data_IF_180981019049
#
_entry.id   IF_180981019049
#
_cell.length_a   1.000
_cell.length_b   1.000
_cell.length_c   1.000
_cell.angle_alpha   90.00
_cell.angle_beta   90.00
_cell.angle_gamma   90.00
#
_symmetry.space_group_name_H-M   'P 1'
#
loop_
_entity.id
_entity.type
_entity.pdbx_description
1 polymer ?
#
# COMPACT_ATOMS: atom_id res chain seq x y z
N UNK A 1 -4.18 8.85 -13.38
CA UNK A 1 -4.09 8.75 -11.86
C UNK A 1 -3.29 9.63 -10.70
N UNK A 2 -3.87 9.64 -9.36
CA UNK A 2 -3.03 10.88 -8.52
C UNK A 2 -2.44 9.49 -7.65
N UNK A 3 -1.14 9.76 -7.47
CA UNK A 3 -0.60 9.20 -6.34
C UNK A 3 -0.27 10.02 -5.28
N UNK A 4 -0.29 9.34 -3.88
CA UNK A 4 -0.29 10.43 -2.61
C UNK A 4 1.01 9.87 -1.56
N UNK A 5 1.88 10.75 -1.25
CA UNK A 5 3.19 9.91 -0.59
C UNK A 5 2.09 9.60 0.83
N UNK A 6 2.64 8.61 1.44
CA UNK A 6 2.27 8.09 2.80
C UNK A 6 2.63 8.41 4.21
N UNK A 7 3.46 9.27 3.75
CA UNK A 7 3.69 9.87 5.17
C UNK A 7 3.09 11.41 5.07
N UNK A 8 2.73 11.98 3.93
CA UNK A 8 1.95 12.85 3.83
C UNK A 8 0.33 13.43 3.83
N UNK A 9 -0.25 11.46 3.53
CA UNK A 9 -1.65 11.57 2.99
C UNK A 9 -2.06 10.56 3.55
N UNK A 10 -2.95 10.21 3.89
CA UNK A 10 -3.66 8.61 4.40
C UNK A 10 -5.31 8.78 3.99
N UNK A 11 -5.94 7.81 3.93
CA UNK A 11 -7.31 7.37 3.74
C UNK A 11 -7.46 6.97 4.88
N UNK A 12 -8.89 7.64 4.46
CA UNK A 12 -9.82 7.62 5.85
C UNK A 12 -11.26 6.47 5.55
N UNK A 13 -10.85 5.86 4.58
CA UNK A 13 -12.30 5.09 4.33
C UNK A 13 -11.53 3.43 4.13
N UNK A 14 -11.88 2.28 5.09
CA UNK A 14 -11.45 1.10 4.96
C UNK A 14 -12.21 0.39 4.06
N UNK A 15 -11.70 -0.39 3.57
CA UNK A 15 -11.79 -1.71 2.73
C UNK A 15 -11.98 -1.42 1.52
N UNK A 16 -11.19 0.23 0.38
CA UNK A 16 -11.15 0.76 -0.25
C UNK A 16 -9.87 -0.12 -1.07
N UNK A 17 -10.01 -0.13 -2.51
CA UNK A 17 -9.08 -0.77 -3.41
C UNK A 17 -8.05 0.65 -3.83
N UNK A 18 -7.10 -0.13 -3.50
CA UNK A 18 -6.10 0.71 -3.81
C UNK A 18 -4.70 0.05 -4.25
N UNK A 19 -4.15 0.84 -5.36
CA UNK A 19 -2.21 0.12 -5.41
C UNK A 19 -1.48 1.11 -4.71
N UNK A 20 -0.42 0.36 -4.30
CA UNK A 20 0.63 0.57 -3.54
C UNK A 20 2.03 0.54 -4.04
N UNK A 21 3.08 1.35 -3.85
CA UNK A 21 4.38 1.73 -3.86
C UNK A 21 4.87 0.78 -2.86
N UNK A 22 5.69 -0.25 -2.80
CA UNK A 22 6.25 -0.65 -1.82
C UNK A 22 7.45 -0.90 -1.98
N UNK A 23 8.12 -0.90 -0.96
CA UNK A 23 9.81 -0.71 -1.16
C UNK A 23 10.27 -1.78 0.34
N UNK A 24 11.29 -2.76 -0.68
CA UNK A 24 11.55 -3.40 0.98
C UNK A 24 12.80 -3.60 1.17
N UNK A 25 14.08 -4.52 1.90
CA UNK A 25 15.13 -3.39 2.43
C UNK A 25 16.00 -3.56 1.82
N UNK A 26 16.04 -3.95 0.41
CA UNK A 26 17.17 -3.72 -0.67
C UNK A 26 16.99 -2.19 -0.98
N UNK A 27 15.63 -1.33 -0.75
CA UNK A 27 15.44 -0.60 -1.43
C UNK A 27 14.77 -0.62 -2.74
N UNK A 28 14.81 -1.91 -3.57
CA UNK A 28 13.69 -1.66 -4.69
C UNK A 28 12.33 -1.93 -4.51
N UNK A 29 11.41 -0.63 -5.42
CA UNK A 29 10.29 -0.71 -5.37
C UNK A 29 9.26 -1.77 -6.25
N UNK A 30 8.37 -1.66 -5.72
CA UNK A 30 7.46 -2.79 -6.44
C UNK A 30 6.06 -2.16 -6.74
N UNK A 31 5.02 -2.18 -7.36
CA UNK A 31 3.68 -1.81 -7.61
C UNK A 31 2.85 -2.50 -7.07
N UNK A 32 2.08 -2.66 -6.62
CA UNK A 32 1.38 -3.76 -5.85
C UNK A 32 0.04 -3.51 -5.83
N UNK A 33 -1.03 -4.62 -5.60
CA UNK A 33 -2.78 -4.05 -5.52
C UNK A 33 -2.41 -4.55 -3.92
N UNK A 34 -3.76 -3.93 -2.78
CA UNK A 34 -4.12 -3.61 -1.72
C UNK A 34 -5.31 -3.03 -1.81
N UNK A 35 -5.87 -3.08 -0.31
CA UNK A 35 -6.86 -2.28 0.46
C UNK A 35 -6.69 -1.49 1.29
N UNK A 36 -7.40 -0.63 1.55
CA UNK A 36 -6.89 0.35 2.90
C UNK A 36 -7.47 -0.48 4.29
N UNK A 37 -6.66 -0.85 5.34
CA UNK A 37 -6.89 -1.29 6.49
C UNK A 37 -6.06 -0.68 7.60
N UNK A 38 -6.53 -0.63 8.70
CA UNK A 38 -6.04 -0.39 9.85
C UNK A 38 -5.57 -1.60 10.58
N UNK A 39 -5.55 -2.61 10.18
CA UNK A 39 -5.02 -3.87 10.49
C UNK A 39 -3.52 -4.19 9.90
N UNK A 40 -3.88 -3.42 8.37
CA UNK A 40 -2.61 -3.87 7.76
C UNK A 40 -0.94 -3.23 7.70
N UNK A 41 -0.09 -3.00 6.70
CA UNK A 41 1.58 -1.79 6.92
C UNK A 41 1.20 -1.17 7.42
N UNK A 42 2.13 -0.62 8.21
CA UNK A 42 1.50 0.79 8.72
C UNK A 42 0.21 1.63 9.95
N UNK A 43 -0.73 0.10 10.11
CA UNK A 43 -1.83 0.34 10.17
C UNK A 43 -2.99 1.15 9.36
N UNK A 44 -2.33 1.02 7.72
CA UNK A 44 -2.90 1.25 6.49
C UNK A 44 -3.65 1.02 5.31
N UNK A 45 -2.71 -0.04 5.16
CA UNK A 45 -2.57 -0.66 3.84
C UNK A 45 -2.59 -2.12 4.19
N UNK A 46 -3.56 -2.87 3.54
CA UNK A 46 -3.50 -4.44 3.10
C UNK A 46 -3.27 -4.90 1.86
N UNK A 47 -1.45 -5.36 1.86
CA UNK A 47 -1.61 -5.79 0.45
C UNK A 47 -2.46 -7.35 -0.11
N UNK A 48 -3.23 -7.30 -0.98
CA UNK A 48 -3.95 -8.59 -1.76
C UNK A 48 -3.35 -9.12 -2.55
N UNK A 49 -1.84 -8.89 -3.35
CA UNK A 49 -1.34 -10.01 -4.07
C UNK A 49 -0.85 -11.12 -3.60
N UNK A 50 -1.06 -12.05 -3.96
CA UNK A 50 -0.88 -13.63 -3.39
C UNK A 50 0.79 -13.58 -3.00
N UNK A 51 1.86 -12.89 -3.64
CA UNK A 51 3.06 -13.40 -4.07
C UNK A 51 3.97 -12.14 -2.80
N UNK A 52 3.20 -11.54 -2.55
CA UNK A 52 3.66 -10.53 -1.67
C UNK A 52 3.20 -10.52 -0.11
N UNK A 53 1.51 -10.94 -0.05
CA UNK A 53 1.08 -10.63 1.03
C UNK A 53 0.92 -11.08 2.11
N UNK A 54 2.33 -11.76 2.48
CA UNK A 54 2.82 -12.66 3.39
C UNK A 54 4.23 -11.98 4.04
N UNK A 55 4.48 -10.92 2.96
CA UNK A 55 6.16 -10.59 3.13
C UNK A 55 5.57 -9.65 4.30
N UNK A 56 6.99 -9.51 5.51
CA UNK A 56 7.10 -8.28 6.52
C UNK A 56 8.25 -7.31 6.47
N UNK A 57 8.97 -7.44 5.49
CA UNK A 57 9.82 -6.80 4.72
C UNK A 57 9.49 -5.66 3.81
N UNK A 58 8.04 -5.06 3.55
CA UNK A 58 7.63 -3.91 3.02
C UNK A 58 7.26 -3.21 3.47
N UNK A 59 7.72 -1.52 3.02
CA UNK A 59 6.91 -0.88 3.49
C UNK A 59 6.21 0.07 2.32
N UNK A 60 5.48 1.11 2.74
CA UNK A 60 4.76 1.63 1.39
C UNK A 60 5.31 2.49 1.68
N UNK A 61 5.74 3.37 0.72
CA UNK A 61 5.90 4.36 -0.08
C UNK A 61 4.82 5.75 -0.49
N UNK A 62 3.94 4.98 -1.53
CA UNK A 62 3.03 5.94 -2.20
C UNK A 62 1.86 4.77 -2.63
N UNK A 63 0.71 5.56 -2.52
CA UNK A 63 -0.44 4.64 -2.64
C UNK A 63 -1.56 5.70 -3.94
N UNK A 64 -2.33 5.13 -4.54
CA UNK A 64 -3.69 5.28 -5.45
C UNK A 64 -4.76 4.71 -5.06
N UNK A 65 -5.71 5.51 -5.73
CA UNK A 65 -7.28 5.31 -5.61
C UNK A 65 -7.05 4.05 -6.88
N UNK A 66 -7.72 2.87 -6.68
CA UNK A 66 -7.75 1.59 -8.02
C UNK A 66 -8.68 2.49 -8.87
N UNK A 67 -9.64 3.05 -8.46
CA UNK A 67 -10.85 2.90 -9.47
C UNK A 67 -10.38 4.69 -9.97
N UNK A 68 -9.61 5.20 -9.81
CA UNK A 68 -8.85 6.28 -10.69
C UNK A 68 -8.85 6.32 -11.65
#
# INVERSE_FOLDING_TARGET
MKWFSAIEAWPTTEGVPVLLIVINRSGNSIITKGITSRKGIDGLFKITDKNLKHRNDLSVTHWAWADD
#
